data_IF_084631989860
#
_entry.id   IF_084631989860
#
_cell.length_a   1.000
_cell.length_b   1.000
_cell.length_c   1.000
_cell.angle_alpha   90.00
_cell.angle_beta   90.00
_cell.angle_gamma   90.00
#
_symmetry.space_group_name_H-M   'P 1'
#
loop_
_entity.id
_entity.type
_entity.pdbx_description
1 polymer ?
#
# COMPACT_ATOMS: atom_id res chain seq x y z
N UNK A 1 13.60 1.95 -17.83
CA UNK A 1 13.58 2.51 -16.43
C UNK A 1 14.70 1.34 -15.60
N UNK A 2 15.60 2.10 -14.71
CA UNK A 2 16.38 0.87 -13.96
C UNK A 2 16.12 0.71 -12.83
N UNK A 3 14.85 -0.17 -12.91
CA UNK A 3 14.62 -1.25 -11.65
C UNK A 3 15.28 -2.05 -11.30
N UNK A 4 16.09 -1.93 -9.51
CA UNK A 4 16.98 -2.69 -8.99
C UNK A 4 15.66 -3.59 -7.62
N UNK A 5 15.99 -4.74 -7.59
CA UNK A 5 15.42 -5.32 -6.25
C UNK A 5 16.57 -6.14 -5.41
N UNK A 6 16.34 -6.89 -4.57
CA UNK A 6 16.95 -8.02 -3.74
C UNK A 6 15.97 -8.97 -3.48
N UNK A 7 16.24 -9.73 -3.37
CA UNK A 7 15.83 -11.68 -3.07
C UNK A 7 16.56 -12.22 -2.71
N UNK A 8 16.44 -12.95 -2.01
CA UNK A 8 17.49 -14.26 -1.44
C UNK A 8 18.59 -13.64 -1.01
N UNK A 9 19.29 -12.42 -0.72
CA UNK A 9 20.44 -11.81 -0.35
C UNK A 9 21.18 -11.39 -1.99
N UNK A 10 20.75 -11.88 -2.57
CA UNK A 10 20.86 -11.86 -4.32
C UNK A 10 20.45 -10.23 -4.95
N UNK A 11 21.37 -9.70 -5.77
CA UNK A 11 21.20 -8.25 -6.84
C UNK A 11 20.23 -8.13 -8.06
N UNK A 12 19.54 -8.09 -7.96
CA UNK A 12 18.54 -8.19 -9.38
C UNK A 12 18.27 -7.20 -9.95
N UNK A 13 18.56 -7.15 -11.68
CA UNK A 13 18.32 -5.59 -12.22
C UNK A 13 17.01 -6.06 -13.21
N UNK A 14 16.10 -5.62 -12.99
CA UNK A 14 14.93 -6.00 -14.34
C UNK A 14 15.48 -5.55 -15.88
N UNK A 15 15.32 -6.59 -16.35
CA UNK A 15 15.91 -6.27 -17.81
C UNK A 15 14.68 -6.04 -18.77
N UNK A 16 13.78 -6.58 -18.56
CA UNK A 16 12.91 -7.07 -19.59
C UNK A 16 11.58 -6.32 -18.77
N UNK A 17 10.65 -5.59 -20.03
CA UNK A 17 9.05 -5.42 -19.21
C UNK A 17 9.26 -4.16 -18.41
N UNK A 18 7.78 -4.10 -17.38
CA UNK A 18 7.78 -3.43 -16.15
C UNK A 18 7.59 -3.47 -15.05
N UNK A 19 8.37 -3.40 -14.10
CA UNK A 19 8.21 -3.91 -12.48
C UNK A 19 6.48 -4.03 -12.27
N UNK A 20 5.86 -5.36 -12.13
CA UNK A 20 4.46 -5.15 -11.55
C UNK A 20 4.74 -4.35 -10.22
N UNK A 21 3.34 -3.76 -9.62
CA UNK A 21 3.48 -2.41 -8.70
C UNK A 21 4.40 -1.90 -8.82
N UNK A 22 4.98 -1.35 -10.08
CA UNK A 22 5.50 0.14 -10.26
C UNK A 22 4.19 1.02 -10.12
N UNK A 23 4.23 2.11 -9.45
CA UNK A 23 2.99 3.50 -9.88
C UNK A 23 2.57 3.72 -11.10
N UNK A 24 3.78 3.53 -12.09
CA UNK A 24 3.61 4.30 -13.35
C UNK A 24 3.51 2.80 -14.29
N UNK A 25 3.41 1.68 -14.17
CA UNK A 25 3.21 0.62 -14.41
C UNK A 25 2.41 0.22 -15.73
N UNK A 26 1.32 0.47 -14.64
CA UNK A 26 -0.29 0.32 -15.69
C UNK A 26 0.05 1.27 -16.71
N UNK A 27 0.23 2.44 -16.57
CA UNK A 27 -0.06 3.48 -17.65
C UNK A 27 0.87 3.21 -18.87
N UNK A 28 1.91 2.87 -18.18
CA UNK A 28 3.13 2.43 -19.55
C UNK A 28 2.62 1.29 -20.42
N UNK A 29 2.33 0.16 -19.65
CA UNK A 29 1.54 -1.10 -20.22
C UNK A 29 0.52 -0.81 -21.07
N UNK A 30 -0.29 0.21 -20.77
CA UNK A 30 -1.61 0.73 -21.40
C UNK A 30 -1.13 1.66 -22.66
N UNK A 31 0.03 2.74 -22.40
CA UNK A 31 0.66 3.27 -23.60
C UNK A 31 1.00 2.45 -24.75
N UNK A 32 1.42 1.46 -24.71
CA UNK A 32 2.23 0.78 -24.93
C UNK A 32 1.36 -0.59 -26.14
N UNK A 33 0.22 -1.23 -25.39
CA UNK A 33 -0.71 -1.66 -26.22
C UNK A 33 -1.34 -0.86 -27.26
N UNK A 34 -1.95 0.61 -26.85
CA UNK A 34 -2.58 1.64 -27.58
C UNK A 34 -1.89 2.14 -28.42
N UNK A 35 -0.87 2.10 -28.43
CA UNK A 35 0.64 2.27 -29.96
C UNK A 35 0.19 1.49 -31.08
N UNK A 36 0.06 0.04 -30.18
CA UNK A 36 -0.14 -1.39 -31.18
C UNK A 36 -1.10 -1.15 -31.79
N UNK A 37 -2.07 -0.56 -30.92
CA UNK A 37 -3.56 -0.89 -31.41
C UNK A 37 -3.86 0.23 -32.15
N UNK A 38 -2.98 1.26 -32.18
CA UNK A 38 -3.37 2.64 -32.90
C UNK A 38 -2.51 2.58 -34.25
N UNK A 39 -1.32 1.38 -34.12
CA UNK A 39 -0.78 1.37 -35.43
C UNK A 39 -0.32 -0.04 -36.06
N UNK A 40 -0.24 -0.70 -35.74
CA UNK A 40 -0.17 -2.50 -36.68
C UNK A 40 -1.32 -3.28 -36.27
N UNK A 41 -2.61 -3.00 -35.64
CA UNK A 41 -3.84 -3.75 -35.19
C UNK A 41 -5.12 -2.41 -35.92
N UNK A 42 -4.54 -1.48 -36.44
CA UNK A 42 -5.47 -0.68 -36.03
C UNK A 42 -6.50 -0.98 -37.70
N UNK A 43 -5.78 -1.27 -38.38
CA UNK A 43 -7.27 -1.73 -39.70
C UNK A 43 -7.94 -3.00 -39.53
N UNK A 44 -7.00 -4.12 -39.06
CA UNK A 44 -8.19 -5.23 -38.09
C UNK A 44 -9.05 -4.94 -37.12
N UNK A 45 -8.74 -4.07 -36.50
CA UNK A 45 -9.76 -3.27 -35.01
C UNK A 45 -10.99 -2.58 -35.37
N UNK A 46 -10.29 -1.72 -37.12
CA UNK A 46 -11.56 -1.33 -37.46
C UNK A 46 -12.47 -2.16 -38.38
N UNK A 47 -12.22 -3.62 -38.78
CA UNK A 47 -13.14 -4.02 -39.31
C UNK A 47 -14.10 -5.01 -38.51
N UNK A 48 -13.95 -4.78 -37.14
CA UNK A 48 -14.29 -6.07 -36.00
C UNK A 48 -15.56 -4.68 -35.61
N UNK A 49 -16.74 -5.43 -35.49
CA UNK A 49 -17.71 -4.64 -34.78
C UNK A 49 -17.78 -3.92 -33.48
N UNK A 50 -17.17 -4.27 -32.55
CA UNK A 50 -17.09 -3.69 -31.17
C UNK A 50 -15.45 -4.24 -31.27
N UNK A 51 -14.71 -3.29 -30.02
CA UNK A 51 -13.42 -3.63 -29.65
C UNK A 51 -13.43 -2.69 -28.28
N UNK A 52 -13.36 -3.37 -27.40
CA UNK A 52 -13.04 -2.56 -26.12
C UNK A 52 -12.20 -3.20 -25.28
N UNK A 53 -11.16 -2.82 -24.69
CA UNK A 53 -9.73 -3.14 -23.86
C UNK A 53 -10.45 -2.23 -22.58
N UNK A 54 -9.85 -3.32 -21.25
CA UNK A 54 -9.44 -2.46 -20.16
C UNK A 54 -8.51 -3.15 -19.20
N UNK A 55 -7.18 -2.69 -19.35
CA UNK A 55 -5.72 -2.60 -18.74
C UNK A 55 -5.04 -3.65 -20.06
N UNK A 56 -5.68 -5.22 -19.33
CA UNK A 56 -5.13 -6.55 -20.04
C UNK A 56 -6.28 -7.25 -20.69
N UNK A 57 -7.30 -6.69 -20.37
CA UNK A 57 -8.52 -7.88 -20.69
C UNK A 57 -9.16 -6.87 -22.40
N UNK A 58 -9.51 -7.82 -23.36
CA UNK A 58 -10.08 -7.26 -24.60
C UNK A 58 -10.95 -7.87 -24.56
N UNK A 59 -12.21 -7.12 -24.94
CA UNK A 59 -13.37 -7.52 -25.32
C UNK A 59 -14.08 -7.43 -26.83
N UNK A 60 -14.10 -8.48 -27.85
CA UNK A 60 -14.17 -8.16 -29.18
C UNK A 60 -15.72 -8.94 -29.52
N UNK A 61 -16.54 -8.61 -30.45
CA UNK A 61 -17.64 -8.88 -31.30
C UNK A 61 -17.00 -8.40 -32.70
N UNK A 62 -17.10 -9.63 -33.26
CA UNK A 62 -17.20 -9.97 -34.92
C UNK A 62 -17.62 -10.37 -35.16
N UNK A 63 -18.32 -10.27 -36.99
CA UNK A 63 -18.74 -10.91 -37.95
C UNK A 63 -18.22 -12.60 -38.20
N UNK A 64 -19.47 -13.64 -38.31
CA UNK A 64 -19.21 -14.39 -38.64
C UNK A 64 -17.90 -15.09 -40.30
N UNK A 65 -18.11 -13.91 -40.42
CA UNK A 65 -16.89 -13.94 -41.77
C UNK A 65 -15.39 -14.09 -40.87
N UNK A 66 -15.45 -13.80 -39.84
CA UNK A 66 -13.81 -13.20 -38.87
C UNK A 66 -13.51 -15.10 -38.95
N UNK A 67 -12.38 -15.82 -38.96
CA UNK A 67 -11.80 -16.51 -38.36
C UNK A 67 -11.37 -16.32 -37.25
N UNK A 68 -11.05 -16.97 -35.61
CA UNK A 68 -10.83 -16.58 -34.73
C UNK A 68 -9.16 -16.95 -34.51
N UNK A 69 -9.05 -18.31 -34.88
CA UNK A 69 -7.74 -18.59 -35.31
C UNK A 69 -6.68 -17.29 -36.06
N UNK A 70 -7.18 -17.12 -36.89
CA UNK A 70 -6.38 -15.97 -37.45
C UNK A 70 -6.47 -14.72 -37.17
N UNK A 71 -7.53 -13.97 -36.70
CA UNK A 71 -7.34 -12.94 -36.08
C UNK A 71 -6.55 -13.10 -34.38
N UNK A 72 -6.60 -14.01 -33.62
CA UNK A 72 -5.31 -14.49 -32.47
C UNK A 72 -3.68 -14.48 -32.86
N UNK A 73 -4.03 -15.20 -34.62
CA UNK A 73 -2.25 -15.13 -35.18
C UNK A 73 -2.10 -13.51 -35.33
N UNK A 74 -2.64 -13.19 -35.74
CA UNK A 74 -2.46 -11.26 -36.23
C UNK A 74 -2.34 -10.57 -34.79
N UNK A 75 -3.32 -10.55 -33.96
CA UNK A 75 -2.78 -10.05 -32.61
C UNK A 75 -1.21 -10.84 -31.98
N UNK A 76 -1.09 -12.19 -32.05
CA UNK A 76 0.19 -12.54 -31.16
C UNK A 76 1.46 -12.23 -32.20
N UNK A 77 1.30 -12.07 -33.92
CA UNK A 77 2.71 -11.61 -34.73
C UNK A 77 2.64 -10.35 -34.49
N UNK A 78 2.23 -9.59 -33.95
CA UNK A 78 2.74 -8.23 -33.17
C UNK A 78 3.91 -7.57 -33.08
N UNK A 79 4.12 -8.54 -31.30
CA UNK A 79 4.85 -7.95 -30.70
C UNK A 79 5.57 -9.31 -30.63
N UNK A 80 6.88 -9.88 -30.75
CA UNK A 80 7.15 -11.31 -30.03
C UNK A 80 6.98 -11.59 -28.42
N UNK A 81 7.22 -10.08 -28.17
CA UNK A 81 6.92 -10.00 -26.09
C UNK A 81 5.75 -10.32 -25.88
N UNK A 82 4.55 -9.92 -26.92
CA UNK A 82 3.31 -10.28 -26.23
C UNK A 82 2.58 -11.65 -26.52
N UNK A 83 1.81 -12.37 -25.51
CA UNK A 83 1.16 -13.51 -26.07
C UNK A 83 -0.34 -13.00 -25.99
N UNK A 84 -1.20 -13.07 -26.78
CA UNK A 84 -2.50 -13.18 -26.68
C UNK A 84 -3.24 -14.32 -26.67
N UNK A 85 -4.20 -14.58 -25.44
CA UNK A 85 -4.85 -15.74 -25.46
C UNK A 85 -6.98 -15.75 -25.96
N UNK A 86 -7.02 -16.27 -26.20
CA UNK A 86 -8.78 -15.79 -26.84
C UNK A 86 -9.84 -16.90 -25.44
N UNK A 87 -10.61 -16.49 -25.45
CA UNK A 87 -11.84 -17.26 -24.78
C UNK A 87 -13.26 -17.05 -25.61
N UNK A 88 -13.80 -17.99 -26.23
CA UNK A 88 -15.05 -18.11 -27.22
C UNK A 88 -16.42 -17.92 -25.83
N UNK A 89 -17.11 -17.10 -26.75
CA UNK A 89 -18.69 -17.90 -26.13
C UNK A 89 -18.76 -19.02 -25.98
N UNK A 90 -18.78 -19.55 -25.02
CA UNK A 90 -19.35 -20.86 -24.94
C UNK A 90 -21.51 -21.23 -24.43
N UNK A 91 -21.88 -22.08 -24.67
CA UNK A 91 -23.21 -22.07 -24.38
C UNK A 91 -24.10 -20.78 -24.65
N UNK A 92 -23.92 -20.02 -25.89
CA UNK A 92 -24.50 -18.58 -25.63
C UNK A 92 -23.77 -17.49 -24.31
N UNK A 93 -23.16 -17.90 -24.01
CA UNK A 93 -22.29 -17.44 -22.87
C UNK A 93 -20.84 -16.97 -22.78
N UNK A 94 -20.70 -15.54 -22.38
CA UNK A 94 -19.00 -15.13 -22.43
C UNK A 94 -18.89 -14.31 -20.97
N UNK A 95 -18.14 -14.19 -20.52
CA UNK A 95 -17.89 -13.46 -19.29
C UNK A 95 -16.58 -12.36 -19.90
N UNK A 96 -16.88 -10.91 -19.01
CA UNK A 96 -15.80 -9.81 -19.58
C UNK A 96 -15.99 -9.26 -18.19
N UNK A 97 -14.62 -9.02 -17.52
CA UNK A 97 -13.93 -8.78 -16.03
C UNK A 97 -15.66 -9.06 -15.21
N UNK A 98 -16.04 -8.87 -14.51
CA UNK A 98 -17.00 -9.14 -13.60
C UNK A 98 -18.73 -9.25 -13.91
N UNK A 99 -18.83 -9.16 -15.10
CA UNK A 99 -19.82 -9.70 -15.86
C UNK A 99 -19.95 -10.84 -16.45
N UNK A 100 -20.72 -11.38 -16.30
CA UNK A 100 -21.51 -12.49 -17.32
C UNK A 100 -22.57 -11.89 -17.92
N UNK A 101 -22.23 -12.48 -19.64
CA UNK A 101 -23.26 -12.03 -20.61
C UNK A 101 -23.92 -13.31 -20.97
N UNK A 102 -25.21 -13.14 -21.39
CA UNK A 102 -25.75 -14.10 -21.93
C UNK A 102 -26.57 -14.31 -22.68
N UNK A 103 -26.61 -14.60 -24.45
CA UNK A 103 -27.68 -13.99 -25.09
C UNK A 103 -28.69 -14.83 -25.13
N UNK A 104 -29.64 -14.61 -24.98
CA UNK A 104 -31.35 -14.96 -25.46
C UNK A 104 -31.96 -15.00 -26.54
N UNK A 105 -32.81 -16.02 -26.80
CA UNK A 105 -33.69 -16.35 -28.13
C UNK A 105 -33.93 -15.30 -28.48
N UNK A 106 -34.19 -14.10 -28.15
CA UNK A 106 -35.30 -12.94 -28.65
C UNK A 106 -34.03 -12.40 -28.86
N UNK A 107 -32.46 -12.50 -28.61
CA UNK A 107 -31.63 -11.76 -29.30
C UNK A 107 -30.92 -10.31 -28.07
N UNK A 108 -31.90 -10.28 -27.08
CA UNK A 108 -31.64 -9.29 -26.12
C UNK A 108 -30.67 -10.39 -24.84
N UNK A 109 -29.30 -9.82 -23.99
CA UNK A 109 -28.50 -10.23 -23.42
C UNK A 109 -29.20 -9.96 -21.69
N UNK A 110 -28.83 -10.92 -21.36
CA UNK A 110 -28.85 -11.68 -20.26
C UNK A 110 -27.67 -11.22 -19.15
N UNK A 111 -27.94 -10.46 -18.13
CA UNK A 111 -26.44 -10.24 -17.50
C UNK A 111 -26.62 -11.00 -15.75
N UNK A 112 -25.33 -10.94 -15.57
CA UNK A 112 -25.12 -11.50 -13.52
C UNK A 112 -23.76 -11.08 -13.76
N UNK A 113 -23.30 -11.33 -12.30
CA UNK A 113 -22.19 -10.91 -11.53
C UNK A 113 -21.54 -12.12 -12.20
N UNK A 114 -20.40 -12.39 -12.36
CA UNK A 114 -19.47 -13.08 -12.60
C UNK A 114 -18.45 -13.50 -11.61
N UNK A 115 -17.71 -14.50 -11.06
CA UNK A 115 -17.06 -15.07 -10.35
C UNK A 115 -16.12 -15.92 -10.57
N UNK A 116 -14.80 -15.58 -10.73
CA UNK A 116 -13.57 -16.82 -11.13
C UNK A 116 -13.83 -17.73 -10.56
N UNK A 117 -13.53 -19.05 -11.26
CA UNK A 117 -14.04 -20.53 -10.93
C UNK A 117 -12.78 -20.43 -9.18
N UNK A 118 -11.69 -19.54 -8.97
CA UNK A 118 -10.60 -19.46 -7.93
C UNK A 118 -10.84 -18.71 -6.90
N UNK A 119 -12.30 -18.26 -6.73
CA UNK A 119 -13.12 -17.76 -5.43
C UNK A 119 -13.76 -18.49 -4.75
N UNK A 120 -13.16 -18.87 -3.18
CA UNK A 120 -13.77 -19.71 -2.26
C UNK A 120 -15.36 -18.90 -2.24
N UNK A 121 -15.64 -18.43 -2.50
CA UNK A 121 -16.83 -17.47 -1.69
C UNK A 121 -16.59 -17.34 -0.33
N UNK A 122 -15.09 -17.09 -0.01
CA UNK A 122 -15.08 -16.52 1.50
C UNK A 122 -14.65 -15.19 1.39
N UNK A 123 -15.93 -14.60 2.48
CA UNK A 123 -16.15 -13.37 2.88
C UNK A 123 -15.61 -12.98 4.22
N UNK A 124 -15.68 -12.06 4.91
CA UNK A 124 -15.40 -11.29 6.11
C UNK A 124 -15.99 -11.91 6.97
N UNK A 125 -15.91 -13.11 7.89
CA UNK A 125 -16.80 -13.68 8.82
C UNK A 125 -17.75 -12.82 9.99
N UNK A 126 -19.03 -13.10 10.19
CA UNK A 126 -19.75 -11.42 11.80
C UNK A 126 -18.81 -11.84 12.32
N UNK A 127 -18.51 -12.70 13.12
CA UNK A 127 -17.67 -12.85 14.09
C UNK A 127 -15.87 -11.87 14.48
N UNK A 128 -15.57 -12.00 12.83
CA UNK A 128 -14.51 -11.22 12.86
C UNK A 128 -14.43 -9.40 13.73
N UNK A 129 -12.98 -9.46 14.35
CA UNK A 129 -12.70 -8.57 14.98
C UNK A 129 -12.08 -7.69 14.30
N UNK A 130 -13.31 -6.79 13.32
CA UNK A 130 -13.03 -5.59 12.43
C UNK A 130 -14.34 -4.96 12.58
N UNK A 131 -14.41 -3.02 12.41
CA UNK A 131 -15.44 -2.27 12.46
C UNK A 131 -16.81 -2.84 11.82
N UNK A 132 -18.14 -3.19 12.48
CA UNK A 132 -19.02 -3.18 12.05
C UNK A 132 -19.49 -2.37 10.75
N UNK A 133 -19.03 -1.36 10.39
CA UNK A 133 -19.64 -0.47 9.72
C UNK A 133 -18.48 -1.38 8.18
N UNK A 134 -17.66 -2.06 8.45
CA UNK A 134 -16.79 -3.11 6.89
C UNK A 134 -17.91 -3.71 7.09
N UNK A 135 -18.22 -4.73 7.84
CA UNK A 135 -19.11 -5.64 7.90
C UNK A 135 -20.71 -5.27 6.93
N UNK A 136 -20.95 -4.24 7.11
CA UNK A 136 -22.20 -3.50 6.41
C UNK A 136 -21.98 -3.05 4.95
N UNK A 137 -20.75 -2.73 5.14
CA UNK A 137 -20.50 -1.94 3.73
C UNK A 137 -20.02 -3.23 2.98
N UNK A 138 -19.73 -4.34 2.95
CA UNK A 138 -19.49 -5.28 1.95
C UNK A 138 -20.75 -5.58 1.70
N UNK A 139 -22.12 -5.87 2.90
CA UNK A 139 -23.40 -5.97 2.20
C UNK A 139 -23.69 -4.85 0.90
N UNK A 140 -23.57 -3.52 0.97
CA UNK A 140 -24.05 -2.56 0.56
C UNK A 140 -23.51 -2.85 -0.89
N UNK A 141 -21.94 -3.48 -1.12
CA UNK A 141 -21.26 -3.36 -2.12
C UNK A 141 -21.23 -4.69 -2.90
N UNK A 142 -21.98 -5.24 -2.42
CA UNK A 142 -22.35 -6.51 -3.12
C UNK A 142 -23.67 -6.90 -3.25
N UNK A 143 -24.72 -6.12 -3.11
CA UNK A 143 -26.26 -5.54 -3.20
C UNK A 143 -25.95 -4.24 -4.51
N UNK A 144 -25.14 -3.51 -4.01
CA UNK A 144 -24.98 -2.48 -5.33
C UNK A 144 -24.63 -3.10 -6.81
N UNK A 145 -23.25 -4.12 -6.68
CA UNK A 145 -22.66 -4.39 -7.76
C UNK A 145 -23.64 -5.05 -8.31
N UNK A 146 -24.78 -6.00 -7.76
CA UNK A 146 -25.77 -7.06 -8.13
C UNK A 146 -26.64 -6.10 -9.26
N UNK A 147 -26.87 -4.64 -8.26
CA UNK A 147 -28.37 -3.58 -9.26
C UNK A 147 -27.45 -3.29 -10.36
N UNK A 148 -26.30 -3.16 -10.14
CA UNK A 148 -25.67 -2.39 -11.49
C UNK A 148 -25.37 -3.24 -12.67
N UNK A 149 -24.90 -4.65 -12.24
CA UNK A 149 -24.69 -5.68 -13.38
C UNK A 149 -25.60 -6.63 -14.08
N UNK A 150 -26.88 -6.97 -12.76
CA UNK A 150 -27.87 -7.81 -13.40
C UNK A 150 -28.66 -7.45 -14.09
N UNK A 151 -29.60 -7.97 -14.95
CA UNK A 151 -31.06 -7.57 -15.40
C UNK A 151 -31.82 -8.07 -14.86
N UNK A 152 -32.96 -7.48 -14.68
CA UNK A 152 -34.13 -7.10 -13.47
C UNK A 152 -34.13 -9.00 -13.30
N UNK A 153 -34.75 -10.09 -14.02
CA UNK A 153 -34.99 -11.63 -14.32
C UNK A 153 -33.77 -12.13 -13.65
N UNK A 154 -32.75 -11.82 -13.59
CA UNK A 154 -31.64 -12.38 -12.51
C UNK A 154 -30.90 -11.40 -11.31
N UNK A 155 -31.65 -10.64 -10.79
CA UNK A 155 -31.34 -9.88 -9.46
C UNK A 155 -31.30 -10.37 -8.57
N UNK A 156 -32.84 -10.90 -8.92
CA UNK A 156 -33.41 -11.77 -7.62
C UNK A 156 -32.71 -12.76 -7.23
N UNK A 157 -32.18 -13.60 -7.88
CA UNK A 157 -31.40 -15.37 -8.23
C UNK A 157 -29.73 -14.62 -7.44
N UNK A 158 -30.03 -13.44 -7.83
CA UNK A 158 -28.06 -13.00 -7.33
C UNK A 158 -28.15 -12.24 -5.63
N UNK A 159 -29.07 -11.53 -5.79
CA UNK A 159 -29.49 -11.74 -4.08
C UNK A 159 -29.75 -12.96 -3.70
N UNK A 160 -30.58 -13.82 -3.83
CA UNK A 160 -30.58 -15.03 -3.10
C UNK A 160 -28.83 -15.88 -2.50
N UNK A 161 -28.43 -15.65 -4.13
CA UNK A 161 -27.00 -16.28 -3.65
C UNK A 161 -25.93 -15.42 -2.37
N UNK A 162 -26.49 -13.88 -2.70
CA UNK A 162 -25.35 -12.90 -1.77
C UNK A 162 -25.72 -13.38 -0.39
N UNK A 163 -27.57 -13.42 -0.27
CA UNK A 163 -28.27 -13.66 0.74
C UNK A 163 -27.09 -15.13 1.54
N UNK A 164 -27.38 -16.29 1.29
CA UNK A 164 -26.81 -17.30 2.06
C UNK A 164 -25.48 -17.41 1.70
N UNK A 165 -24.36 -16.82 0.86
CA UNK A 165 -23.31 -16.71 1.05
C UNK A 165 -22.94 -15.98 1.98
N UNK A 166 -23.47 -14.76 2.32
CA UNK A 166 -23.16 -13.81 3.63
C UNK A 166 -23.98 -14.68 4.85
N UNK A 167 -25.01 -15.92 5.03
CA UNK A 167 -25.59 -16.25 6.07
C UNK A 167 -24.55 -17.32 6.53
N UNK A 168 -23.90 -17.85 5.69
CA UNK A 168 -23.05 -19.10 6.22
C UNK A 168 -21.29 -18.28 6.59
N UNK A 169 -21.34 -17.30 6.27
CA UNK A 169 -20.44 -16.29 6.99
C UNK A 169 -20.73 -16.12 7.94
N UNK A 170 -22.26 -16.00 8.91
CA UNK A 170 -22.32 -16.03 10.07
C UNK A 170 -23.36 -14.24 10.21
N UNK A 171 -23.61 -14.09 8.80
CA UNK A 171 -24.07 -12.60 9.14
C UNK A 171 -25.79 -12.67 9.18
N UNK A 172 -26.28 -12.05 10.45
CA UNK A 172 -27.69 -12.00 10.87
C UNK A 172 -28.70 -12.00 9.60
N UNK A 173 -29.67 -12.35 9.09
CA UNK A 173 -30.64 -12.25 7.64
C UNK A 173 -31.33 -10.87 8.18
N UNK A 174 -31.79 -10.31 9.41
CA UNK A 174 -32.21 -9.16 9.60
C UNK A 174 -31.23 -8.22 9.15
N UNK A 175 -29.91 -8.58 9.71
CA UNK A 175 -28.43 -7.44 9.34
C UNK A 175 -28.56 -7.46 7.52
N UNK A 176 -28.36 -8.50 6.74
CA UNK A 176 -28.03 -8.92 5.34
C UNK A 176 -29.70 -8.06 4.61
N UNK A 177 -30.11 -8.04 4.87
CA UNK A 177 -32.08 -7.54 4.61
C UNK A 177 -32.10 -6.23 4.72
N UNK A 178 -31.20 -5.67 5.88
CA UNK A 178 -31.58 -4.33 6.41
C UNK A 178 -30.59 -3.44 5.53
N UNK A 179 -29.60 -4.14 4.94
CA UNK A 179 -28.71 -3.27 4.47
C UNK A 179 -28.34 -4.10 2.60
N UNK A 180 -29.20 -4.60 2.27
CA UNK A 180 -28.66 -4.77 1.02
C UNK A 180 -29.67 -3.50 0.17
N UNK A 181 -31.25 -3.27 0.81
CA UNK A 181 -32.14 -2.10 0.37
C UNK A 181 -30.92 -0.62 -0.45
N UNK A 182 -31.82 -0.07 -1.13
CA UNK A 182 -30.95 0.50 -1.81
C UNK A 182 -30.88 1.90 -1.09
N UNK A 183 -29.60 2.52 -0.29
CA UNK A 183 -29.99 3.82 0.10
C UNK A 183 -30.25 5.09 -0.50
N UNK A 184 -31.20 5.88 -0.02
CA UNK A 184 -31.99 6.86 -0.40
C UNK A 184 -30.87 8.06 -0.23
N UNK A 185 -30.64 8.33 -1.65
CA UNK A 185 -29.74 9.67 -2.19
C UNK A 185 -30.28 10.94 -1.93
N UNK A 186 -29.74 11.07 -0.15
CA UNK A 186 -30.52 12.64 0.22
C UNK A 186 -30.12 13.61 -0.57
N UNK A 187 -31.07 14.64 -0.81
CA UNK A 187 -30.47 15.60 -2.03
C UNK A 187 -29.26 16.47 -1.51
N UNK A 188 -28.55 16.79 -2.00
CA UNK A 188 -27.12 17.25 -2.02
C UNK A 188 -27.47 18.82 -1.89
N UNK A 189 -27.12 19.30 -0.14
CA UNK A 189 -27.46 20.62 -0.64
C UNK A 189 -25.93 21.35 -0.57
N UNK A 190 -25.58 22.36 -1.91
CA UNK A 190 -24.36 22.52 -1.73
C UNK A 190 -24.19 23.66 -0.98
N UNK A 191 -22.82 23.45 -0.24
CA UNK A 191 -22.14 23.97 1.01
C UNK A 191 -20.45 24.13 0.41
N UNK A 192 -20.14 25.39 1.04
CA UNK A 192 -18.44 25.24 0.68
C UNK A 192 -18.07 24.07 1.11
N UNK A 193 -17.04 24.28 0.09
CA UNK A 193 -16.07 22.79 0.08
C UNK A 193 -15.44 22.56 1.60
N UNK A 194 -15.94 21.24 2.44
CA UNK A 194 -14.82 20.71 2.93
C UNK A 194 -13.61 19.92 3.16
N UNK A 195 -12.63 20.30 3.75
CA UNK A 195 -11.23 19.32 3.50
C UNK A 195 -11.32 18.04 3.74
N UNK A 196 -11.11 16.99 3.58
CA UNK A 196 -11.30 15.78 4.04
C UNK A 196 -9.60 15.54 5.14
N UNK A 197 -10.46 15.44 6.80
CA UNK A 197 -9.20 15.40 7.29
C UNK A 197 -8.99 13.93 7.68
N UNK A 198 -8.07 12.98 7.46
CA UNK A 198 -7.94 11.40 7.46
C UNK A 198 -7.54 11.55 8.81
N UNK A 199 -8.29 10.07 9.22
CA UNK A 199 -6.95 10.13 10.72
C UNK A 199 -7.66 8.50 10.97
N UNK A 200 -6.36 7.61 10.96
CA UNK A 200 -6.32 6.11 11.37
C UNK A 200 -6.05 6.02 12.73
N UNK A 201 -6.97 5.03 12.93
CA UNK A 201 -6.79 4.42 14.51
C UNK A 201 -7.03 3.17 15.12
N UNK A 202 -6.55 2.90 16.10
CA UNK A 202 -6.76 1.21 16.38
C UNK A 202 -8.29 0.58 16.63
N UNK A 203 -8.20 -0.24 16.18
CA UNK A 203 -9.81 -0.89 16.23
C UNK A 203 -9.68 -1.67 17.68
N UNK A 204 -10.65 -0.85 18.62
CA UNK A 204 -10.65 -1.15 20.42
C UNK A 204 -12.31 -1.75 19.90
N UNK A 205 -12.85 -2.26 19.00
CA UNK A 205 -14.30 -2.65 19.51
C UNK A 205 -15.21 -1.78 19.19
N UNK A 206 -16.60 -1.79 18.74
CA UNK A 206 -17.70 -1.10 17.96
C UNK A 206 -18.29 -0.28 18.72
N UNK A 207 -18.06 -0.40 20.34
CA UNK A 207 -18.23 0.70 20.89
C UNK A 207 -17.40 1.62 21.31
N UNK A 208 -16.12 1.31 21.74
CA UNK A 208 -15.89 2.44 21.80
C UNK A 208 -15.14 3.39 20.70
N UNK A 209 -14.72 2.31 19.17
CA UNK A 209 -14.86 2.76 18.39
C UNK A 209 -16.39 3.88 18.10
N UNK A 210 -16.91 3.59 18.16
CA UNK A 210 -18.08 4.58 18.34
C UNK A 210 -18.38 6.12 18.80
N UNK A 211 -18.20 6.01 20.02
CA UNK A 211 -18.07 6.62 21.20
C UNK A 211 -16.50 7.64 20.33
N UNK A 212 -15.78 6.73 19.97
CA UNK A 212 -14.46 7.58 19.70
C UNK A 212 -14.82 8.41 18.69
N UNK A 213 -15.74 8.06 17.77
CA UNK A 213 -15.98 8.59 16.38
C UNK A 213 -16.82 10.04 16.62
N UNK A 214 -17.89 9.51 17.77
CA UNK A 214 -18.93 10.98 17.32
C UNK A 214 -18.28 11.77 18.26
N UNK A 215 -17.43 11.55 19.13
CA UNK A 215 -16.30 12.68 19.93
C UNK A 215 -15.49 13.65 19.17
N UNK A 216 -14.83 12.77 18.17
CA UNK A 216 -13.86 13.40 17.80
C UNK A 216 -14.61 14.02 16.22
N UNK A 217 -15.84 13.57 15.70
CA UNK A 217 -16.58 14.41 14.80
C UNK A 217 -16.99 15.52 15.73
N UNK A 218 -17.33 15.52 16.47
CA UNK A 218 -18.18 16.62 17.18
C UNK A 218 -16.87 18.24 17.17
N UNK A 219 -15.99 17.70 18.04
CA UNK A 219 -14.63 18.43 18.23
C UNK A 219 -14.25 18.94 16.71
N UNK A 220 -14.20 18.25 16.06
CA UNK A 220 -13.86 18.98 14.67
C UNK A 220 -14.49 19.23 14.15
N UNK A 221 -16.15 18.97 13.75
CA UNK A 221 -17.10 20.16 13.62
C UNK A 221 -17.01 21.80 14.61
N UNK A 222 -16.61 21.44 15.75
CA UNK A 222 -16.94 22.88 16.17
C UNK A 222 -15.61 23.75 15.91
N UNK A 223 -14.49 23.38 15.84
CA UNK A 223 -13.27 23.80 15.87
C UNK A 223 -12.99 23.69 14.34
N UNK A 224 -13.31 23.22 13.69
CA UNK A 224 -12.80 23.25 12.13
C UNK A 224 -14.07 23.29 10.95
N UNK A 225 -14.48 24.22 10.91
CA UNK A 225 -15.81 24.22 10.13
C UNK A 225 -15.61 24.19 8.98
N UNK A 226 -13.96 23.93 8.58
CA UNK A 226 -13.59 23.97 6.93
C UNK A 226 -13.37 22.43 6.49
N UNK A 227 -13.75 21.47 7.77
CA UNK A 227 -12.96 20.26 7.51
C UNK A 227 -14.16 19.47 7.77
N UNK A 228 -13.84 17.75 7.85
CA UNK A 228 -14.77 16.89 7.70
C UNK A 228 -14.16 15.57 8.00
N UNK A 229 -14.34 14.72 9.20
CA UNK A 229 -13.44 13.61 9.66
C UNK A 229 -13.50 12.78 8.98
N UNK A 230 -12.76 11.75 8.15
CA UNK A 230 -12.80 10.61 7.50
C UNK A 230 -12.22 9.84 8.49
N UNK A 231 -12.69 9.16 9.49
CA UNK A 231 -12.16 7.78 10.07
C UNK A 231 -11.57 6.52 9.75
N UNK A 232 -10.84 6.08 9.43
CA UNK A 232 -10.30 4.71 9.34
C UNK A 232 -9.97 3.90 10.31
N UNK A 233 -10.68 2.94 11.01
CA UNK A 233 -9.86 2.24 11.84
C UNK A 233 -9.03 0.62 11.58
N UNK A 234 -8.13 0.72 11.97
CA UNK A 234 -7.33 -0.45 11.85
C UNK A 234 -7.06 -1.84 13.12
N UNK A 235 -7.84 -2.96 12.79
CA UNK A 235 -7.05 -3.91 13.62
C UNK A 235 -5.86 -4.21 13.56
N UNK A 236 -5.27 -4.63 14.85
CA UNK A 236 -4.21 -5.41 14.74
C UNK A 236 -3.75 -6.52 13.88
N UNK A 237 -3.28 -7.25 13.27
CA UNK A 237 -2.54 -8.34 12.85
C UNK A 237 -2.05 -9.49 13.99
N UNK A 238 -2.90 -10.74 14.53
CA UNK A 238 -2.86 -11.64 15.01
C UNK A 238 -1.52 -12.36 14.72
N UNK A 239 -1.46 -12.29 13.99
CA UNK A 239 -0.18 -13.46 13.05
C UNK A 239 0.22 -12.11 11.71
N UNK A 240 0.91 -12.23 12.35
CA UNK A 240 2.12 -11.08 11.41
C UNK A 240 2.81 -12.07 10.30
N UNK A 241 2.40 -12.37 9.12
CA UNK A 241 3.58 -13.08 7.73
C UNK A 241 4.49 -12.20 7.19
N UNK A 242 5.48 -11.82 7.54
CA UNK A 242 6.27 -10.78 6.73
C UNK A 242 6.74 -11.92 5.63
N UNK A 243 6.33 -11.02 4.82
CA UNK A 243 6.73 -11.87 3.37
C UNK A 243 7.69 -11.43 1.90
N UNK A 244 8.32 -10.27 2.91
CA UNK A 244 9.40 -9.88 2.43
C UNK A 244 10.70 -10.09 3.42
N UNK A 245 11.74 -10.59 2.59
CA UNK A 245 12.97 -10.36 3.22
C UNK A 245 13.51 -9.64 4.11
N UNK A 246 14.08 -9.87 4.97
CA UNK A 246 14.28 -8.93 6.19
C UNK A 246 15.85 -8.79 5.45
N UNK A 247 15.63 -7.01 5.18
CA UNK A 247 16.65 -6.44 5.08
C UNK A 247 17.81 -6.32 5.81
N UNK A 248 19.24 -6.34 5.58
CA UNK A 248 20.39 -6.08 6.81
C UNK A 248 20.04 -4.93 6.96
N UNK A 249 20.26 -4.92 8.66
CA UNK A 249 20.79 -4.25 9.58
C UNK A 249 21.38 -2.79 8.85
N UNK A 250 22.47 -2.68 7.88
CA UNK A 250 23.44 -2.09 7.26
C UNK A 250 22.57 -1.07 6.32
N UNK A 251 21.92 -1.94 5.81
CA UNK A 251 20.86 -1.28 4.86
C UNK A 251 19.88 -0.81 5.32
N UNK A 252 19.41 -0.75 6.39
CA UNK A 252 19.02 0.19 7.31
C UNK A 252 18.92 1.85 7.60
N UNK A 253 17.53 2.65 7.22
CA UNK A 253 17.46 3.92 7.31
C UNK A 253 16.98 4.33 8.07
N UNK A 254 17.12 5.99 8.40
CA UNK A 254 15.93 6.63 9.33
C UNK A 254 16.10 5.63 10.67
N UNK A 255 17.40 6.07 11.03
CA UNK A 255 17.56 4.66 12.44
C UNK A 255 18.25 5.22 13.46
N UNK A 256 18.22 5.04 14.63
CA UNK A 256 18.97 5.68 15.73
C UNK A 256 20.07 4.07 15.36
N UNK A 257 21.75 4.40 15.72
CA UNK A 257 22.53 3.33 15.58
C UNK A 257 23.14 3.42 17.09
N UNK A 258 23.72 2.23 17.65
CA UNK A 258 24.45 2.32 18.52
C UNK A 258 25.69 1.31 18.29
N UNK A 259 26.73 2.40 18.99
CA UNK A 259 28.45 1.21 18.68
C UNK A 259 28.87 1.35 20.30
N UNK A 260 29.33 0.09 20.30
CA UNK A 260 29.89 -0.22 21.56
C UNK A 260 31.30 -0.90 21.00
N UNK A 261 32.11 -0.82 21.67
CA UNK A 261 33.74 -0.72 21.97
C UNK A 261 33.66 -2.13 22.82
N UNK A 262 34.83 -2.70 22.49
CA UNK A 262 35.71 -3.50 23.57
C UNK A 262 35.71 -3.26 24.92
N UNK A 263 36.41 -1.76 25.18
CA UNK A 263 36.07 -1.76 26.67
C UNK A 263 35.25 -1.20 27.05
N UNK A 264 33.89 -1.30 26.83
CA UNK A 264 32.56 -1.06 27.15
C UNK A 264 32.22 0.49 26.84
N UNK A 265 33.07 1.40 26.24
CA UNK A 265 32.76 2.77 25.86
C UNK A 265 31.90 2.08 24.60
N UNK A 266 30.76 3.45 24.72
CA UNK A 266 29.35 3.43 23.82
C UNK A 266 29.21 4.89 23.29
N UNK A 267 28.70 4.66 22.20
CA UNK A 267 27.91 5.65 21.56
C UNK A 267 27.02 5.60 20.90
N UNK A 268 25.85 6.46 20.65
CA UNK A 268 24.41 6.66 20.05
C UNK A 268 24.54 7.43 19.02
N UNK A 269 24.28 7.31 17.81
CA UNK A 269 23.73 8.37 16.78
C UNK A 269 22.62 7.92 15.78
N UNK A 270 21.92 9.38 15.61
CA UNK A 270 20.86 9.30 14.07
C UNK A 270 21.90 8.96 13.05
N UNK A 271 20.64 8.23 11.93
CA UNK A 271 20.74 8.39 11.02
C UNK A 271 19.77 8.41 9.80
N UNK A 272 19.91 9.83 8.90
CA UNK A 272 19.16 9.56 8.19
C UNK A 272 19.22 8.63 6.99
N UNK A 273 20.57 8.52 6.36
CA UNK A 273 20.85 7.52 5.36
C UNK A 273 20.86 5.79 5.44
N UNK A 274 21.52 5.23 5.00
CA UNK A 274 21.66 3.50 5.47
C UNK A 274 23.37 4.13 6.43
N UNK A 275 23.10 3.00 7.32
CA UNK A 275 23.80 2.49 8.40
C UNK A 275 25.01 2.61 7.88
N UNK A 276 25.62 1.26 7.05
CA UNK A 276 26.41 1.20 6.06
C UNK A 276 27.08 2.65 5.99
N UNK A 277 26.87 3.79 5.45
CA UNK A 277 27.30 4.64 5.38
C UNK A 277 27.77 5.82 6.46
N UNK A 278 26.49 5.62 7.50
CA UNK A 278 27.03 6.62 8.48
C UNK A 278 28.68 5.37 9.08
N UNK A 279 28.40 4.14 9.28
CA UNK A 279 29.58 3.80 9.54
C UNK A 279 30.69 3.58 8.79
N UNK A 280 30.96 3.76 7.56
CA UNK A 280 32.26 4.19 6.69
C UNK A 280 32.57 5.80 7.25
N UNK A 281 31.72 6.64 7.40
CA UNK A 281 32.18 8.06 8.45
C UNK A 281 33.04 7.69 9.34
N UNK A 282 32.48 6.69 10.18
CA UNK A 282 33.03 6.97 11.91
C UNK A 282 34.08 5.56 11.55
N UNK A 283 34.41 4.80 10.51
CA UNK A 283 35.67 4.00 10.63
C UNK A 283 35.70 3.95 8.36
N UNK A 284 36.88 4.93 8.43
CA UNK A 284 36.71 5.33 6.97
C UNK A 284 38.12 4.55 6.61
N UNK A 285 38.18 4.04 4.83
CA UNK A 285 39.01 3.10 4.38
C UNK A 285 40.24 3.09 4.85
N UNK A 286 41.23 4.57 5.20
CA UNK A 286 42.15 4.90 5.33
C UNK A 286 42.60 4.39 7.01
N UNK A 287 41.78 4.55 7.73
CA UNK A 287 42.20 4.17 9.30
C UNK A 287 42.98 3.16 9.19
N UNK A 288 42.99 2.34 8.39
CA UNK A 288 43.60 0.73 8.17
C UNK A 288 44.66 1.17 7.49
N UNK A 289 45.30 1.82 7.03
CA UNK A 289 46.37 2.31 5.84
C UNK A 289 47.43 3.12 6.41
N UNK A 290 47.40 3.38 7.57
CA UNK A 290 48.79 4.57 7.94
C UNK A 290 48.47 5.89 8.04
N UNK A 291 47.02 6.23 7.07
CA UNK A 291 47.28 7.49 6.64
C UNK A 291 47.00 8.60 7.81
N UNK A 292 47.65 10.12 7.28
CA UNK A 292 47.70 10.90 8.63
C UNK A 292 46.03 11.94 7.97
N UNK A 293 44.90 11.89 8.38
CA UNK A 293 43.72 12.80 7.95
C UNK A 293 42.61 13.34 9.52
N UNK A 294 41.99 14.21 9.32
CA UNK A 294 41.31 14.57 10.38
C UNK A 294 39.98 14.05 10.83
N UNK A 295 40.39 14.12 12.19
CA UNK A 295 39.14 13.52 12.86
C UNK A 295 38.22 14.01 12.64
N UNK A 296 36.97 13.38 12.42
CA UNK A 296 35.50 14.22 12.18
C UNK A 296 34.48 13.38 13.56
N UNK A 297 34.95 12.30 14.05
CA UNK A 297 34.37 11.66 14.63
C UNK A 297 34.50 11.14 15.98
N UNK A 298 33.90 10.81 16.76
CA UNK A 298 33.94 10.69 18.63
C UNK A 298 34.94 9.25 18.66
N UNK A 299 33.97 8.51 17.86
CA UNK A 299 34.26 7.05 17.72
C UNK A 299 35.67 6.59 17.23
N UNK A 300 36.09 7.49 16.00
CA UNK A 300 37.48 7.18 15.11
C UNK A 300 38.41 8.00 15.99
N UNK A 301 38.18 9.18 16.87
CA UNK A 301 39.39 9.40 18.01
C UNK A 301 39.53 8.21 19.04
N UNK A 302 38.28 8.09 19.59
CA UNK A 302 38.40 7.15 20.67
C UNK A 302 39.28 5.68 20.27
N UNK A 303 39.25 5.09 19.25
CA UNK A 303 39.88 4.62 18.36
C UNK A 303 41.61 4.38 18.26
N UNK A 304 41.74 5.46 17.67
CA UNK A 304 43.23 5.66 17.89
C UNK A 304 43.50 6.01 18.79
N UNK A 305 42.88 6.47 20.12
CA UNK A 305 43.89 6.67 21.45
C UNK A 305 43.54 5.81 22.08
N UNK A 306 42.79 4.93 21.94
CA UNK A 306 42.62 3.97 23.02
C UNK A 306 43.72 2.13 22.09
N UNK A 307 44.13 2.41 20.38
CA UNK A 307 44.68 1.08 19.67
C UNK A 307 43.17 0.38 19.31
N UNK A 308 42.40 0.15 20.04
CA UNK A 308 41.32 -0.95 19.84
C UNK A 308 41.07 -1.09 18.68
N UNK A 309 40.67 -2.55 17.82
CA UNK A 309 40.34 -3.01 16.51
C UNK A 309 39.03 -3.60 16.93
N UNK A 310 37.84 -3.01 16.15
CA UNK A 310 36.94 -3.06 15.89
C UNK A 310 35.92 -3.88 14.87
N UNK A 311 35.16 -5.12 15.17
CA UNK A 311 34.91 -5.64 13.75
C UNK A 311 32.75 -4.79 13.73
N UNK A 312 33.08 -4.57 12.54
CA UNK A 312 32.16 -3.40 11.75
C UNK A 312 30.48 -3.90 12.51
N UNK A 313 30.60 -5.12 12.36
CA UNK A 313 29.13 -5.97 12.60
C UNK A 313 29.05 -6.16 13.66
N UNK A 314 29.79 -6.57 14.30
CA UNK A 314 29.35 -6.83 16.31
C UNK A 314 29.21 -5.14 16.89
N UNK A 315 29.82 -4.45 16.74
CA UNK A 315 29.90 -2.75 17.24
C UNK A 315 28.72 -2.39 17.07
N UNK A 316 28.36 -2.27 15.69
CA UNK A 316 27.38 -1.19 15.23
C UNK A 316 25.85 -2.02 15.26
N UNK A 317 25.19 -1.54 15.88
CA UNK A 317 23.51 -1.94 15.86
C UNK A 317 22.27 -1.07 16.00
N UNK A 318 21.79 -1.30 15.10
CA UNK A 318 20.32 -0.61 15.44
C UNK A 318 19.92 -1.06 15.93
N UNK A 319 19.26 0.53 16.94
CA UNK A 319 18.79 0.38 18.14
C UNK A 319 17.19 0.54 18.09
N UNK A 320 17.29 1.58 17.34
CA UNK A 320 15.38 2.13 16.90
C UNK A 320 15.61 2.38 14.95
N UNK A 321 14.33 1.93 14.63
CA UNK A 321 13.81 2.43 13.22
C UNK A 321 13.07 3.51 13.32
N UNK A 322 12.81 3.93 12.78
CA UNK A 322 11.36 5.24 12.50
C UNK A 322 10.82 4.79 11.23
N UNK A 323 9.10 4.29 11.55
CA UNK A 323 8.16 4.14 10.55
C UNK A 323 8.35 4.69 9.20
N UNK A 324 8.30 3.46 7.98
CA UNK A 324 8.17 4.42 7.03
C UNK A 324 7.07 5.32 6.68
N UNK A 325 6.12 4.77 7.16
CA UNK A 325 4.19 5.21 7.21
C UNK A 325 4.13 6.88 7.42
N UNK A 326 5.22 7.12 7.65
CA UNK A 326 5.26 8.52 7.97
C UNK A 326 6.06 9.83 7.09
N UNK A 327 5.61 11.09 7.11
CA UNK A 327 5.74 12.01 6.40
C UNK A 327 7.41 12.57 6.60
N UNK A 328 7.95 12.57 5.62
CA UNK A 328 9.49 13.10 5.93
C UNK A 328 9.60 13.98 7.02
N UNK A 329 9.28 14.89 7.30
CA UNK A 329 8.78 15.92 8.42
C UNK A 329 8.83 15.46 9.50
N UNK A 330 7.59 14.29 10.04
CA UNK A 330 7.42 13.98 11.17
C UNK A 330 8.47 12.76 11.35
N UNK A 331 9.21 11.84 10.57
CA UNK A 331 10.43 10.82 10.75
C UNK A 331 11.09 11.76 11.30
N UNK A 332 12.14 12.47 10.57
CA UNK A 332 12.76 13.83 10.94
C UNK A 332 12.74 13.79 12.48
N UNK A 333 11.39 14.41 12.62
CA UNK A 333 11.51 15.22 14.35
C UNK A 333 11.71 14.16 14.96
N UNK A 334 10.98 12.48 15.25
CA UNK A 334 10.92 11.50 15.63
C UNK A 334 12.03 10.94 15.89
N UNK A 335 13.26 10.68 15.20
CA UNK A 335 14.50 10.43 15.39
C UNK A 335 15.34 11.20 15.48
N UNK A 336 15.27 12.91 15.63
CA UNK A 336 15.73 13.93 16.95
C UNK A 336 15.64 13.32 18.41
N UNK A 337 13.87 13.10 18.29
CA UNK A 337 13.30 12.42 19.79
C UNK A 337 14.10 10.93 20.35
N UNK A 338 14.31 10.25 19.61
CA UNK A 338 14.74 8.88 19.55
C UNK A 338 15.85 8.77 20.13
N UNK A 339 16.72 9.78 19.37
CA UNK A 339 18.26 9.98 19.36
C UNK A 339 18.04 10.70 20.91
N UNK A 340 17.99 11.61 21.05
CA UNK A 340 18.26 12.12 22.30
C UNK A 340 17.24 11.22 23.81
N UNK A 341 16.16 10.28 23.49
CA UNK A 341 15.92 9.45 24.74
C UNK A 341 16.57 8.53 24.65
N UNK A 342 17.66 7.97 23.37
CA UNK A 342 18.31 7.07 23.34
C UNK A 342 19.82 7.40 24.51
N UNK A 343 20.42 8.82 23.62
CA UNK A 343 21.72 9.27 24.74
C UNK A 343 21.27 9.46 26.23
N UNK A 344 20.02 9.71 26.55
CA UNK A 344 19.57 9.94 27.77
C UNK A 344 19.69 8.45 29.08
N UNK A 345 18.93 7.53 28.25
CA UNK A 345 18.62 6.41 28.75
C UNK A 345 19.74 5.67 29.01
N UNK A 346 20.64 5.28 27.87
CA UNK A 346 21.91 4.38 27.76
C UNK A 346 23.26 5.41 28.68
N UNK A 347 22.93 6.53 28.67
CA UNK A 347 24.21 7.56 28.87
C UNK A 347 25.77 7.24 28.23
N UNK A 348 25.90 6.96 26.72
CA UNK A 348 27.16 6.83 26.17
C UNK A 348 27.85 8.07 26.50
N UNK A 349 29.31 7.37 26.78
CA UNK A 349 30.76 7.80 26.55
C UNK A 349 30.80 8.93 25.85
N UNK A 350 30.64 7.85 24.55
CA UNK A 350 31.66 8.13 23.54
C UNK A 350 30.68 9.75 23.05
N UNK A 351 29.40 10.11 23.52
CA UNK A 351 28.56 11.70 23.07
C UNK A 351 28.80 12.61 24.02
N UNK A 352 29.91 12.89 23.40
CA UNK A 352 30.58 14.15 24.23
C UNK A 352 30.18 15.52 23.50
N UNK A 353 28.34 16.00 23.99
CA UNK A 353 28.43 17.27 22.99
C UNK A 353 28.71 18.23 23.53
N UNK A 354 29.69 19.13 22.72
CA UNK A 354 29.58 20.66 22.90
C UNK A 354 28.77 20.87 23.92
N UNK A 355 28.48 21.39 24.99
CA UNK A 355 27.51 21.87 26.00
C UNK A 355 27.24 23.15 25.17
N UNK A 356 26.55 23.54 24.00
CA UNK A 356 25.79 24.53 23.79
C UNK A 356 24.78 24.79 24.42
N UNK A 357 24.95 24.81 26.14
CA UNK A 357 24.46 25.40 26.52
C UNK A 357 23.88 27.46 26.70
N UNK A 358 23.32 27.75 25.52
CA UNK A 358 22.72 28.85 25.02
C UNK A 358 21.53 29.18 26.21
N UNK A 359 22.12 29.55 27.57
CA UNK A 359 21.12 30.06 27.94
C UNK A 359 19.87 31.22 27.53
N UNK A 360 18.58 30.72 27.62
CA UNK A 360 17.57 31.85 27.01
C UNK A 360 17.06 32.57 28.24
N UNK A 361 17.85 33.54 27.78
CA UNK A 361 17.27 34.88 28.09
C UNK A 361 15.81 35.37 27.82
N UNK A 362 14.87 34.64 27.88
CA UNK A 362 13.68 35.29 28.08
C UNK A 362 13.40 36.22 28.84
N UNK A 363 13.04 37.29 28.43
CA UNK A 363 12.07 38.55 29.03
C UNK A 363 11.30 38.21 29.74
N UNK A 364 11.29 37.99 30.83
CA UNK A 364 9.94 37.64 31.94
C UNK A 364 9.57 39.01 32.18
N UNK A 365 8.30 39.16 32.07
CA UNK A 365 8.06 41.06 32.53
C UNK A 365 7.48 40.48 34.60
N UNK A 366 8.81 41.51 34.44
CA UNK A 366 8.98 41.79 35.82
C UNK A 366 7.62 41.66 36.85
N UNK A 367 7.00 41.11 37.73
CA UNK A 367 5.83 41.49 38.25
C UNK A 367 5.66 42.74 39.05
N UNK A 368 5.39 44.20 38.70
CA UNK A 368 4.89 45.23 39.41
C UNK A 368 4.12 44.85 40.55
#
# INVERSE_FOLDING_TARGET
>A
MNVHFVFNNSYYRQVDGIAMGSPLGPILADFFLAKLENGKLKDTIKELDMYYRYVDDTFILADEKFNIDELLLKFNNIHPSLTFTCEEEQENKLHFLDVLLSRREDGSLGRRVYGKSTFTGQYTHFRSYVPIKYKRNLVKCLASRARKICTEDLLQKEFEYIHDSLTEMGYPSSFIKKHMKPSEKKPVTLTAHKKPLFIKLQFNGNLSSEILFQRLSRNIRRTFYAAYLCLSFSSRRMIGTQTKDKLDSFATSMCICQFNCTCGDSYIGRTTRQLSQRVSEHLPSWFGKGQTKTIRSSILSHLIDSGHVVDKTKAFKVIHRIPPNLSNRLRIRLLHTAEAIGIRSIKPKLCIQKKFVQTLSLPWPNKT
#
